data_IF_921044536460
#
_entry.id   IF_921044536460
#
_cell.length_a   1.000
_cell.length_b   1.000
_cell.length_c   1.000
_cell.angle_alpha   90.00
_cell.angle_beta   90.00
_cell.angle_gamma   90.00
#
_symmetry.space_group_name_H-M   'P 1'
#
loop_
_entity.id
_entity.type
_entity.pdbx_description
1 polymer ?
#
# COMPACT_ATOMS: atom_id res chain seq x y z
N UNK A 1 1.68 -81.91 41.02
CA UNK A 1 2.47 -80.81 40.30
C UNK A 1 1.42 -79.34 40.14
N UNK A 2 1.47 -78.41 40.75
CA UNK A 2 0.60 -76.87 40.52
C UNK A 2 -0.90 -76.89 40.21
N UNK A 3 -0.94 -76.22 41.76
CA UNK A 3 -3.03 -75.64 42.34
C UNK A 3 -3.00 -74.73 41.56
N UNK A 4 -4.45 -74.62 41.55
CA UNK A 4 -5.10 -73.32 40.69
C UNK A 4 -5.25 -72.15 41.08
N UNK A 5 -5.72 -71.50 39.96
CA UNK A 5 -5.88 -69.82 40.15
C UNK A 5 -6.81 -69.59 41.05
N UNK A 6 -6.97 -68.24 41.83
CA UNK A 6 -7.46 -68.05 42.96
C UNK A 6 -8.19 -66.24 42.28
N UNK A 7 -9.49 -66.58 42.24
CA UNK A 7 -10.59 -65.11 42.04
C UNK A 7 -10.87 -64.46 43.32
N UNK A 8 -10.50 -63.65 42.60
CA UNK A 8 -10.44 -61.90 43.96
C UNK A 8 -11.19 -61.24 43.66
N UNK A 9 -12.35 -61.11 44.34
CA UNK A 9 -13.16 -59.69 43.81
C UNK A 9 -12.04 -58.93 44.99
N UNK A 10 -12.12 -57.45 44.08
CA UNK A 10 -12.37 -56.31 44.62
C UNK A 10 -13.11 -55.18 45.14
N UNK A 11 -13.36 -55.20 45.84
CA UNK A 11 -14.64 -53.77 46.58
C UNK A 11 -14.43 -52.75 46.31
N UNK A 12 -15.25 -52.05 45.47
CA UNK A 12 -14.91 -50.50 44.84
C UNK A 12 -15.41 -49.35 46.19
N UNK A 13 -14.96 -48.77 46.83
CA UNK A 13 -14.93 -47.58 47.72
C UNK A 13 -15.66 -45.99 47.12
N UNK A 14 -16.42 -45.85 47.17
CA UNK A 14 -16.91 -44.73 46.34
C UNK A 14 -16.74 -43.64 47.30
N UNK A 15 -15.58 -42.56 46.68
CA UNK A 15 -15.25 -41.36 47.33
C UNK A 15 -16.04 -40.08 46.50
N UNK A 16 -16.99 -39.58 47.06
CA UNK A 16 -18.01 -38.46 46.97
C UNK A 16 -17.30 -37.21 47.12
N UNK A 17 -16.15 -36.90 46.47
CA UNK A 17 -15.82 -35.44 46.14
C UNK A 17 -17.02 -34.16 45.84
N UNK A 18 -17.46 -33.44 46.55
CA UNK A 18 -18.52 -32.22 46.10
C UNK A 18 -17.50 -31.01 45.84
N UNK A 19 -17.38 -31.20 44.13
CA UNK A 19 -16.87 -30.02 43.26
C UNK A 19 -17.72 -28.94 43.57
N UNK A 20 -17.14 -27.34 44.69
CA UNK A 20 -17.92 -26.65 44.43
C UNK A 20 -17.17 -25.90 42.70
N UNK A 21 -18.91 -25.76 42.54
CA UNK A 21 -18.92 -24.93 40.70
C UNK A 21 -18.08 -23.28 40.98
N UNK A 22 -17.16 -23.03 40.99
CA UNK A 22 -16.58 -22.00 40.26
C UNK A 22 -17.57 -21.54 39.24
N UNK A 23 -17.65 -20.28 38.87
CA UNK A 23 -18.45 -20.03 37.52
C UNK A 23 -17.19 -19.86 36.37
N UNK A 24 -16.83 -21.08 35.79
CA UNK A 24 -16.41 -20.48 34.73
C UNK A 24 -16.26 -19.56 33.88
N UNK A 25 -15.24 -18.45 33.89
CA UNK A 25 -14.81 -16.96 33.25
C UNK A 25 -14.95 -17.54 32.22
N UNK A 26 -16.45 -17.95 31.15
CA UNK A 26 -16.60 -17.67 29.38
C UNK A 26 -15.71 -16.89 28.74
N UNK A 27 -14.77 -17.61 28.05
CA UNK A 27 -13.91 -17.29 27.38
C UNK A 27 -14.17 -16.08 26.47
N UNK A 28 -14.18 -15.44 26.21
CA UNK A 28 -14.58 -13.95 26.02
C UNK A 28 -14.72 -14.30 24.13
N UNK A 29 -16.27 -14.16 23.99
CA UNK A 29 -16.50 -14.76 22.43
C UNK A 29 -15.88 -13.69 21.50
N UNK A 30 -14.85 -14.03 20.87
CA UNK A 30 -14.23 -13.67 19.84
C UNK A 30 -15.30 -13.03 18.61
N UNK A 31 -15.86 -12.35 18.89
CA UNK A 31 -16.96 -11.61 17.97
C UNK A 31 -16.58 -10.56 16.88
N UNK A 32 -14.94 -10.71 16.64
CA UNK A 32 -14.26 -10.26 16.05
C UNK A 32 -15.37 -9.94 14.08
N UNK A 33 -16.04 -11.04 13.83
CA UNK A 33 -16.76 -11.47 12.76
C UNK A 33 -17.64 -10.42 12.37
N UNK A 34 -18.48 -9.60 13.74
CA UNK A 34 -19.39 -8.92 13.82
C UNK A 34 -19.22 -7.39 13.88
N UNK A 35 -17.96 -6.97 14.48
CA UNK A 35 -17.79 -5.74 14.54
C UNK A 35 -17.68 -5.16 12.68
N UNK A 36 -18.31 -4.06 12.92
CA UNK A 36 -18.80 -3.10 11.55
C UNK A 36 -16.92 -3.01 11.07
N UNK A 37 -17.16 -2.10 9.56
CA UNK A 37 -15.86 -1.86 9.13
C UNK A 37 -15.89 -0.07 9.16
N UNK A 38 -16.88 0.07 9.51
CA UNK A 38 -17.74 1.70 9.48
C UNK A 38 -16.15 2.38 9.97
N UNK A 39 -15.75 2.56 11.19
CA UNK A 39 -14.90 3.18 11.60
C UNK A 39 -13.11 3.00 10.21
N UNK A 40 -13.34 1.93 10.20
CA UNK A 40 -11.62 1.60 9.39
C UNK A 40 -12.14 2.54 7.72
N UNK A 41 -13.35 2.47 8.10
CA UNK A 41 -13.88 2.94 5.99
C UNK A 41 -13.37 4.61 6.29
N UNK A 42 -14.20 5.30 7.62
CA UNK A 42 -14.34 6.44 8.03
C UNK A 42 -12.82 6.88 7.99
N UNK A 43 -11.97 6.29 8.84
CA UNK A 43 -10.38 6.79 8.89
C UNK A 43 -9.58 6.32 7.58
N UNK A 44 -9.39 5.63 6.14
CA UNK A 44 -8.99 5.09 5.22
C UNK A 44 -9.74 6.31 4.04
N UNK A 45 -10.97 6.51 4.35
CA UNK A 45 -11.73 8.25 3.72
C UNK A 45 -10.73 9.24 3.97
N UNK A 46 -10.65 9.56 5.58
CA UNK A 46 -9.96 10.76 6.15
C UNK A 46 -8.59 10.96 5.00
N UNK A 47 -7.54 9.63 5.23
CA UNK A 47 -6.17 9.55 4.15
C UNK A 47 -6.53 9.84 3.17
N UNK A 48 -7.69 9.77 1.98
CA UNK A 48 -7.81 10.36 0.62
C UNK A 48 -8.37 11.67 1.28
N UNK A 49 -9.34 12.16 1.86
CA UNK A 49 -9.30 13.58 2.25
C UNK A 49 -8.12 14.28 2.38
N UNK A 50 -6.95 13.59 3.29
CA UNK A 50 -6.10 14.88 3.56
C UNK A 50 -5.14 15.05 2.55
N UNK A 51 -4.76 13.91 1.60
CA UNK A 51 -4.02 13.61 0.34
C UNK A 51 -4.62 14.77 -0.39
N UNK A 52 -5.72 14.78 -1.07
CA UNK A 52 -6.59 15.64 -1.69
C UNK A 52 -6.18 17.02 -1.15
N UNK A 53 -6.37 17.50 -0.07
CA UNK A 53 -6.41 18.77 0.54
C UNK A 53 -4.96 18.88 0.22
N UNK A 54 -3.90 18.75 -0.17
CA UNK A 54 -2.30 19.07 0.05
C UNK A 54 -1.63 18.96 -1.18
N UNK A 55 -1.50 20.06 -1.72
CA UNK A 55 -1.09 20.35 -3.22
C UNK A 55 0.73 19.49 -3.43
N UNK A 56 0.59 18.88 -4.69
CA UNK A 56 2.00 18.48 -4.93
C UNK A 56 2.26 17.47 -4.30
N UNK A 57 1.16 16.39 -3.70
CA UNK A 57 1.88 15.25 -3.29
C UNK A 57 1.63 13.98 -4.14
N UNK A 58 2.93 13.34 -4.75
CA UNK A 58 3.25 12.78 -5.81
C UNK A 58 2.61 11.13 -5.27
N UNK A 59 1.99 10.20 -6.37
CA UNK A 59 1.21 9.50 -5.70
C UNK A 59 2.59 8.05 -5.06
N UNK A 60 3.84 8.26 -4.85
CA UNK A 60 4.53 7.62 -4.46
C UNK A 60 4.40 7.72 -2.53
N UNK A 61 4.21 8.66 -2.24
CA UNK A 61 4.38 9.52 -1.05
C UNK A 61 2.84 9.17 -0.56
N UNK A 62 1.63 9.44 -1.32
CA UNK A 62 0.71 8.85 -0.91
C UNK A 62 0.46 7.35 -0.91
N UNK A 63 0.82 6.50 -1.29
CA UNK A 63 1.07 4.66 -1.40
C UNK A 63 1.58 4.45 -0.40
N UNK A 64 2.39 5.46 0.22
CA UNK A 64 3.49 4.83 1.68
C UNK A 64 2.37 5.42 2.70
N UNK A 65 1.54 7.02 2.65
CA UNK A 65 1.06 7.30 3.68
C UNK A 65 -0.31 6.11 3.90
N UNK A 66 -0.59 5.38 2.96
CA UNK A 66 -2.49 4.61 2.77
C UNK A 66 -1.38 3.27 3.63
N UNK A 67 -0.21 2.87 3.28
CA UNK A 67 0.10 1.89 4.00
C UNK A 67 0.46 1.90 5.18
N UNK A 68 0.87 2.76 6.05
CA UNK A 68 0.89 3.29 7.22
C UNK A 68 -0.47 3.16 8.46
N UNK A 69 -1.10 4.30 7.47
CA UNK A 69 -2.56 4.40 8.10
C UNK A 69 -2.77 3.17 8.45
N UNK A 70 -3.21 2.52 7.79
CA UNK A 70 -4.22 1.16 6.80
C UNK A 70 -3.61 -0.04 8.29
N UNK A 71 -2.40 -0.37 7.94
CA UNK A 71 -1.79 -0.64 8.96
C UNK A 71 -1.60 -0.80 10.42
N UNK A 72 -1.25 0.97 10.50
CA UNK A 72 -1.43 1.04 12.09
C UNK A 72 -2.95 1.04 12.63
N UNK A 73 -4.30 1.16 11.86
CA UNK A 73 -5.58 0.46 12.02
C UNK A 73 -5.73 -1.34 12.39
N UNK A 74 -5.00 -1.76 11.40
CA UNK A 74 -5.22 -3.23 11.20
C UNK A 74 -4.31 -4.15 12.57
N UNK A 75 -3.12 -3.01 12.65
CA UNK A 75 -2.36 -3.34 14.05
C UNK A 75 -3.07 -2.86 15.55
N UNK A 76 -3.78 -2.24 15.68
CA UNK A 76 -4.43 -1.25 16.82
C UNK A 76 -6.06 -2.69 16.99
N UNK A 77 -6.34 -3.08 16.22
CA UNK A 77 -7.59 -4.12 15.81
C UNK A 77 -6.76 -5.73 16.68
N UNK A 78 -5.77 -6.16 16.16
CA UNK A 78 -4.89 -6.70 16.62
C UNK A 78 -3.91 -6.86 17.85
N UNK A 79 -3.96 -5.54 18.79
CA UNK A 79 -3.59 -5.33 19.88
C UNK A 79 -4.68 -5.77 20.49
N UNK A 80 -6.13 -5.70 20.31
CA UNK A 80 -7.47 -5.76 21.53
C UNK A 80 -7.59 -7.47 20.99
N UNK A 81 -8.00 -7.77 20.26
CA UNK A 81 -8.29 -9.47 20.04
C UNK A 81 -6.83 -9.78 18.43
N UNK A 82 -5.76 -10.44 19.49
CA UNK A 82 -5.01 -11.21 17.98
C UNK A 82 -5.96 -12.39 16.86
N UNK A 83 -6.14 -11.67 15.94
CA UNK A 83 -6.15 -12.39 14.66
C UNK A 83 -5.43 -12.96 13.27
N UNK A 84 -4.65 -11.73 13.36
CA UNK A 84 -3.72 -11.49 12.33
C UNK A 84 -2.16 -10.95 13.02
N UNK A 85 -0.94 -11.25 12.50
CA UNK A 85 -0.16 -10.97 13.11
C UNK A 85 0.47 -9.23 12.76
N UNK A 86 1.00 -8.92 13.47
CA UNK A 86 0.73 -7.18 14.00
C UNK A 86 2.01 -7.15 12.46
N UNK A 87 2.24 -5.83 12.38
CA UNK A 87 3.15 -5.30 11.35
C UNK A 87 4.00 -4.25 12.03
N UNK A 88 3.95 -3.79 13.23
CA UNK A 88 4.54 -2.88 14.41
C UNK A 88 4.94 -4.06 15.53
N UNK A 89 5.21 -5.31 15.66
CA UNK A 89 5.13 -6.26 16.31
C UNK A 89 5.28 -5.82 17.60
N UNK A 90 3.81 -4.58 18.37
CA UNK A 90 3.87 -4.47 19.33
C UNK A 90 3.40 -5.89 20.11
N UNK A 91 3.52 -5.50 21.44
CA UNK A 91 2.79 -7.05 22.43
C UNK A 91 2.27 -6.37 23.00
N UNK A 92 0.98 -7.30 23.70
CA UNK A 92 0.24 -6.78 24.47
C UNK A 92 -1.70 -6.63 24.31
N UNK A 93 -2.18 -7.23 24.47
CA UNK A 93 -3.57 -7.31 23.32
C UNK A 93 -4.10 -7.27 24.93
N UNK A 94 -5.41 -5.95 24.63
CA UNK A 94 -6.25 -6.04 25.78
C UNK A 94 -8.25 -5.88 25.17
N UNK A 95 -8.31 -7.16 25.22
CA UNK A 95 -9.75 -7.55 25.21
C UNK A 95 -10.84 -6.43 25.64
N UNK A 96 -10.57 -5.62 26.27
CA UNK A 96 -11.52 -4.80 27.10
C UNK A 96 -11.75 -3.32 26.40
N UNK A 97 -10.71 -3.09 25.46
CA UNK A 97 -10.22 -2.15 24.61
C UNK A 97 -11.55 -1.79 23.57
N UNK A 98 -12.10 -0.85 23.27
CA UNK A 98 -12.93 -0.10 22.13
C UNK A 98 -12.15 -0.10 20.88
N UNK A 99 -12.97 -1.52 19.91
CA UNK A 99 -11.82 -1.56 18.66
C UNK A 99 -12.30 0.22 18.19
N UNK A 100 -13.25 0.69 17.87
CA UNK A 100 -13.42 1.97 17.22
C UNK A 100 -12.79 3.12 17.88
N UNK A 101 -12.38 2.94 18.67
CA UNK A 101 -11.22 4.33 19.71
C UNK A 101 -9.78 3.74 19.19
N UNK A 102 -9.66 2.58 19.15
CA UNK A 102 -8.48 2.16 18.89
C UNK A 102 -7.84 2.62 17.05
N UNK A 103 -8.99 1.87 16.70
CA UNK A 103 -9.05 2.51 14.72
C UNK A 103 -8.78 3.98 14.96
N UNK A 104 -9.48 4.65 15.54
CA UNK A 104 -9.59 6.48 15.63
C UNK A 104 -8.72 6.81 15.78
N UNK A 105 -8.18 6.81 16.90
CA UNK A 105 -6.74 7.13 17.56
C UNK A 105 -5.28 6.65 16.73
N UNK A 106 -5.18 5.42 16.75
CA UNK A 106 -4.36 4.99 15.60
C UNK A 106 -4.30 6.06 14.19
N UNK A 107 -5.43 5.72 13.40
CA UNK A 107 -5.38 6.42 12.60
C UNK A 107 -5.19 8.00 12.38
N UNK A 108 -5.71 8.69 13.69
CA UNK A 108 -5.54 9.66 13.44
C UNK A 108 -4.30 10.27 13.85
N UNK A 109 -2.88 9.96 14.50
CA UNK A 109 -1.69 10.38 15.23
C UNK A 109 -1.02 10.03 14.18
N UNK A 110 -1.07 8.95 12.71
CA UNK A 110 -0.52 8.53 11.75
C UNK A 110 -0.84 9.85 10.88
N UNK A 111 -2.24 10.04 10.22
CA UNK A 111 -2.25 10.95 9.51
C UNK A 111 -1.88 12.42 10.11
N UNK A 112 -1.65 12.90 11.43
CA UNK A 112 -1.21 14.09 12.11
C UNK A 112 0.32 14.40 11.84
N UNK A 113 0.54 12.96 11.97
CA UNK A 113 2.43 12.83 11.94
C UNK A 113 2.77 13.69 10.36
N UNK A 114 2.31 12.60 9.42
CA UNK A 114 1.66 13.23 8.22
C UNK A 114 1.86 14.44 7.54
N UNK A 115 0.49 15.15 8.22
CA UNK A 115 -0.24 16.22 7.41
C UNK A 115 -0.35 17.14 9.11
N UNK A 116 0.35 17.82 9.15
CA UNK A 116 0.60 18.58 10.75
C UNK A 116 0.04 19.75 10.57
N UNK A 117 -0.01 20.45 9.44
CA UNK A 117 -1.09 21.49 8.72
C UNK A 117 -2.25 21.46 8.88
N UNK A 118 -2.93 19.77 9.11
CA UNK A 118 -4.53 19.67 8.76
C UNK A 118 -4.57 19.36 10.15
N UNK A 119 -4.36 19.23 11.08
CA UNK A 119 -4.43 18.98 12.64
C UNK A 119 -5.71 19.32 12.66
N UNK A 120 -6.52 20.82 12.78
CA UNK A 120 -7.84 21.08 12.97
C UNK A 120 -8.84 20.18 12.12
N UNK A 121 -8.62 19.53 11.18
CA UNK A 121 -9.48 18.62 10.31
C UNK A 121 -9.30 16.83 11.19
N UNK A 122 -8.24 16.67 11.74
CA UNK A 122 -7.95 15.52 11.99
C UNK A 122 -8.51 15.84 13.41
N UNK A 123 -8.33 16.81 14.37
CA UNK A 123 -8.91 16.45 15.69
C UNK A 123 -10.18 16.74 16.26
N UNK A 124 -11.00 17.50 15.12
CA UNK A 124 -12.52 17.32 14.83
C UNK A 124 -13.05 16.08 14.35
N UNK A 125 -12.33 15.57 13.69
CA UNK A 125 -12.60 14.23 13.29
C UNK A 125 -12.50 12.81 14.47
N UNK A 126 -11.05 12.89 15.45
CA UNK A 126 -11.00 12.21 16.14
C UNK A 126 -12.39 12.18 17.37
N UNK A 127 -12.40 14.05 17.69
CA UNK A 127 -13.64 14.07 18.75
C UNK A 127 -14.82 13.30 17.87
N UNK A 128 -15.07 13.75 17.10
CA UNK A 128 -16.77 13.32 16.19
C UNK A 128 -16.43 11.76 16.77
N UNK A 129 -15.37 10.73 16.20
CA UNK A 129 -15.43 9.64 16.27
C UNK A 129 -15.62 9.13 17.30
N UNK A 130 -15.25 9.95 18.49
CA UNK A 130 -15.46 8.93 20.14
C UNK A 130 -16.18 9.65 20.77
N UNK A 131 -17.12 10.64 20.17
CA UNK A 131 -18.17 11.38 21.87
C UNK A 131 -18.53 10.26 22.01
N UNK A 132 -19.56 9.12 21.01
CA UNK A 132 -20.73 8.52 21.17
C UNK A 132 -19.97 6.73 22.05
N UNK A 133 -18.59 6.80 22.11
CA UNK A 133 -17.72 5.51 23.07
C UNK A 133 -17.80 5.86 24.29
N UNK A 134 -18.47 4.88 25.32
CA UNK A 134 -18.35 5.10 27.02
C UNK A 134 -17.27 3.48 27.30
N UNK A 135 -17.80 2.98 26.72
CA UNK A 135 -17.05 1.27 27.40
C UNK A 135 -16.07 1.27 26.19
N UNK A 136 -14.37 1.09 27.49
CA UNK A 136 -13.38 0.78 26.80
C UNK A 136 -12.72 1.89 25.84
N UNK A 137 -13.57 3.06 25.79
CA UNK A 137 -12.65 4.08 25.01
C UNK A 137 -10.83 4.35 25.54
N UNK A 138 -10.52 4.30 26.69
CA UNK A 138 -9.62 5.01 26.95
C UNK A 138 -8.41 3.66 27.13
N UNK A 139 -9.14 2.63 27.40
CA UNK A 139 -8.09 1.67 26.90
C UNK A 139 -7.92 1.21 24.92
N UNK A 140 -8.89 1.38 24.46
CA UNK A 140 -8.71 1.93 22.37
C UNK A 140 -7.80 2.97 22.21
N UNK A 141 -8.14 4.50 23.05
CA UNK A 141 -7.49 5.41 23.13
C UNK A 141 -5.67 4.96 23.09
N UNK A 142 -5.31 4.09 24.20
CA UNK A 142 -4.53 3.55 24.81
C UNK A 142 -3.30 3.08 23.59
N UNK A 143 -3.94 1.88 23.16
CA UNK A 143 -3.60 0.63 21.65
C UNK A 143 -3.46 1.92 20.66
N UNK A 144 -4.26 2.67 20.22
CA UNK A 144 -4.58 3.53 18.99
C UNK A 144 -2.97 4.14 19.17
N UNK A 145 -2.62 5.09 20.26
CA UNK A 145 -1.63 5.68 20.53
C UNK A 145 -0.44 5.09 20.11
N UNK A 146 -0.01 3.82 21.02
CA UNK A 146 0.90 2.98 20.61
C UNK A 146 1.08 2.25 19.51
N UNK A 147 0.12 1.98 18.94
CA UNK A 147 0.36 1.39 17.79
C UNK A 147 0.79 2.46 16.81
N UNK A 148 0.27 3.58 16.57
CA UNK A 148 0.91 4.84 15.63
C UNK A 148 2.12 4.87 15.94
N UNK A 149 2.54 5.34 17.33
CA UNK A 149 3.79 5.99 17.66
C UNK A 149 4.77 4.67 17.04
N UNK A 150 4.13 3.32 17.09
CA UNK A 150 5.38 2.34 16.73
C UNK A 150 5.14 2.15 15.46
N UNK A 151 4.41 2.87 14.57
CA UNK A 151 4.22 2.52 12.77
C UNK A 151 5.15 4.00 12.55
N UNK A 152 4.85 5.01 13.10
CA UNK A 152 5.59 6.25 12.94
C UNK A 152 7.36 5.85 12.95
N UNK A 153 7.45 5.42 14.28
CA UNK A 153 9.09 5.20 14.45
C UNK A 153 9.74 4.51 13.79
N UNK A 154 9.01 3.38 13.31
CA UNK A 154 9.18 2.31 12.30
C UNK A 154 9.45 2.76 11.13
N UNK A 155 8.89 3.70 10.74
CA UNK A 155 8.63 4.50 9.05
C UNK A 155 9.62 6.15 9.43
N UNK A 156 10.43 6.16 10.61
CA UNK A 156 11.16 7.64 10.96
C UNK A 156 12.29 7.24 10.13
N UNK A 157 12.91 7.89 9.01
CA UNK A 157 14.47 8.23 8.20
C UNK A 157 14.25 6.72 7.70
N UNK A 158 13.04 6.31 7.33
CA UNK A 158 12.54 5.33 6.10
C UNK A 158 13.21 6.16 4.83
N UNK A 159 13.90 7.29 4.47
CA UNK A 159 14.01 7.20 2.92
C UNK A 159 13.72 8.24 2.32
N UNK A 160 12.22 8.06 2.78
CA UNK A 160 11.22 8.64 1.88
C UNK A 160 11.14 10.78 1.73
N UNK A 161 11.80 10.74 2.74
CA UNK A 161 12.10 12.42 2.86
C UNK A 161 12.93 12.70 2.00
N UNK A 162 14.47 12.29 1.79
CA UNK A 162 15.52 12.30 0.90
C UNK A 162 15.48 11.35 -0.60
N UNK A 163 14.21 11.30 -1.03
CA UNK A 163 14.09 10.32 -2.32
C UNK A 163 14.10 11.27 -3.44
N UNK A 164 13.80 12.67 -3.36
CA UNK A 164 14.04 13.69 -4.43
C UNK A 164 15.21 14.31 -4.14
N UNK A 165 16.42 13.95 -5.55
CA UNK A 165 17.27 14.76 -5.75
C UNK A 165 17.97 14.95 -7.13
N UNK A 166 18.80 15.70 -7.15
CA UNK A 166 19.10 16.04 -8.59
C UNK A 166 19.65 14.65 -9.67
N UNK A 167 18.63 14.41 -10.89
CA UNK A 167 18.82 13.40 -11.65
C UNK A 167 19.54 14.06 -13.05
N UNK A 168 20.68 13.32 -13.42
CA UNK A 168 21.31 13.85 -14.65
C UNK A 168 20.74 12.42 -16.30
N UNK A 169 20.14 13.26 -16.74
CA UNK A 169 19.75 12.47 -17.90
C UNK A 169 21.24 11.88 -18.81
N UNK A 170 20.95 10.93 -19.33
CA UNK A 170 21.73 10.22 -20.75
C UNK A 170 21.16 11.21 -22.24
N UNK A 171 22.65 10.84 -22.76
CA UNK A 171 22.31 11.75 -24.13
C UNK A 171 22.60 10.60 -25.56
N UNK A 172 22.53 9.13 -24.98
CA UNK A 172 23.26 7.92 -25.71
C UNK A 172 21.37 7.33 -25.90
N UNK A 173 21.29 6.51 -26.85
CA UNK A 173 20.33 5.63 -27.60
C UNK A 173 20.10 4.60 -26.54
N UNK A 174 18.72 4.68 -26.11
CA UNK A 174 18.33 3.82 -25.17
C UNK A 174 18.70 4.38 -23.47
N UNK A 175 19.54 5.81 -23.48
CA UNK A 175 19.21 6.19 -22.05
C UNK A 175 18.70 7.58 -21.82
N UNK A 176 17.51 7.00 -20.50
CA UNK A 176 16.36 8.02 -20.48
C UNK A 176 17.20 9.43 -20.42
N UNK A 177 16.02 10.60 -20.97
CA UNK A 177 16.03 11.59 -21.23
C UNK A 177 14.34 12.35 -20.24
N UNK A 178 14.34 13.59 -20.63
CA UNK A 178 13.35 14.33 -19.70
C UNK A 178 12.60 14.12 -21.05
N UNK A 179 10.84 14.34 -20.80
CA UNK A 179 9.87 14.30 -22.30
C UNK A 179 9.28 15.26 -22.20
N UNK A 180 8.23 16.16 -22.75
CA UNK A 180 7.17 16.79 -23.02
C UNK A 180 6.19 16.41 -21.83
N UNK A 181 6.26 17.38 -20.91
CA UNK A 181 6.06 18.90 -21.13
C UNK A 181 7.56 18.99 -19.85
N UNK A 182 7.64 18.07 -19.40
CA UNK A 182 8.65 18.12 -18.64
C UNK A 182 10.70 18.64 -18.80
N UNK A 183 10.59 18.28 -19.88
CA UNK A 183 11.87 18.53 -20.67
C UNK A 183 12.05 20.45 -21.16
N UNK A 184 10.75 21.15 -20.84
CA UNK A 184 10.87 22.70 -20.67
C UNK A 184 10.44 23.57 -19.54
N UNK A 185 10.67 24.65 -19.90
CA UNK A 185 10.14 25.40 -18.96
C UNK A 185 8.78 25.52 -18.11
N UNK A 186 7.81 25.03 -17.11
CA UNK A 186 8.88 25.49 -15.93
C UNK A 186 9.79 24.59 -15.64
N UNK A 187 9.78 22.81 -15.94
CA UNK A 187 9.84 21.79 -15.45
C UNK A 187 11.70 21.58 -15.44
N UNK A 188 11.92 22.51 -16.91
CA UNK A 188 13.50 22.17 -17.14
C UNK A 188 14.21 20.95 -16.62
N UNK A 189 13.64 19.37 -16.94
CA UNK A 189 14.19 18.17 -16.58
C UNK A 189 13.66 17.48 -15.50
N UNK A 190 13.05 17.79 -15.44
CA UNK A 190 12.00 17.38 -13.83
C UNK A 190 12.30 16.22 -13.94
N UNK A 191 12.62 15.68 -12.86
CA UNK A 191 12.39 14.03 -12.39
C UNK A 191 12.31 13.61 -11.04
N UNK A 192 11.08 12.61 -11.28
CA UNK A 192 9.97 13.09 -9.51
C UNK A 192 10.94 11.83 -9.26
N UNK A 193 11.01 11.73 -7.74
CA UNK A 193 11.89 10.97 -6.65
C UNK A 193 12.60 9.74 -6.91
N UNK A 194 13.75 10.73 -7.73
CA UNK A 194 15.12 9.33 -7.77
C UNK A 194 15.37 8.81 -7.21
N UNK A 195 15.54 8.78 -5.96
CA UNK A 195 15.14 7.65 -4.52
C UNK A 195 14.52 7.04 -3.87
N UNK A 196 13.31 7.21 -4.95
CA UNK A 196 12.37 6.06 -4.22
C UNK A 196 12.34 4.55 -3.70
N UNK A 197 13.20 4.27 -5.07
CA UNK A 197 13.82 2.50 -4.60
C UNK A 197 14.50 2.15 -3.49
N UNK A 198 15.23 3.31 -2.57
CA UNK A 198 15.89 3.53 -1.41
C UNK A 198 15.29 3.55 -0.52
N UNK A 199 13.99 4.07 -0.83
CA UNK A 199 12.84 3.46 0.50
C UNK A 199 12.69 2.44 1.53
N UNK A 200 12.74 2.07 2.76
CA UNK A 200 12.85 1.02 3.25
C UNK A 200 11.11 0.59 2.65
N UNK A 201 11.75 -0.90 2.87
CA UNK A 201 10.48 -1.89 2.15
C UNK A 201 9.62 -1.74 3.25
N UNK A 202 8.08 -2.55 3.15
CA UNK A 202 6.93 -2.72 3.70
C UNK A 202 7.00 -4.39 4.29
N UNK A 203 6.93 -4.81 2.97
CA UNK A 203 6.62 -6.77 3.34
C UNK A 203 7.91 -7.25 2.38
N UNK A 204 8.11 -6.67 1.36
CA UNK A 204 9.40 -7.02 0.97
C UNK A 204 10.38 -7.25 1.05
N UNK A 205 11.69 -7.89 0.67
CA UNK A 205 12.62 -7.80 1.62
C UNK A 205 13.76 -6.83 1.28
N UNK A 206 13.91 -6.12 -0.34
CA UNK A 206 14.51 -5.42 -0.89
C UNK A 206 13.69 -4.89 -1.87
N UNK A 207 13.85 -3.62 -2.30
CA UNK A 207 13.31 -3.01 -3.17
C UNK A 207 14.15 -3.33 -4.66
N UNK A 208 14.33 -4.77 -4.90
CA UNK A 208 15.14 -5.42 -6.29
C UNK A 208 14.77 -6.69 -5.91
N UNK A 209 13.94 -7.26 -5.29
CA UNK A 209 13.98 -8.44 -4.93
C UNK A 209 12.96 -9.17 -6.42
N UNK A 210 12.70 -8.17 -6.94
CA UNK A 210 11.57 -8.01 -8.15
C UNK A 210 11.96 -7.40 -8.98
N UNK A 211 13.12 -7.03 -9.43
CA UNK A 211 14.06 -6.48 -10.63
C UNK A 211 13.28 -7.13 -11.52
N UNK A 212 12.74 -6.57 -12.51
CA UNK A 212 12.71 -7.07 -13.71
C UNK A 212 14.22 -7.61 -14.63
N UNK A 213 14.06 -8.25 -15.56
CA UNK A 213 15.22 -8.24 -16.11
C UNK A 213 15.45 -6.93 -17.39
N UNK A 214 16.78 -6.70 -17.88
CA UNK A 214 17.23 -5.90 -18.15
C UNK A 214 16.58 -5.45 -19.79
N UNK A 215 16.00 -4.67 -20.18
CA UNK A 215 15.55 -3.95 -21.25
C UNK A 215 16.23 -4.37 -22.47
N UNK A 216 15.57 -5.12 -23.32
CA UNK A 216 15.94 -5.46 -25.03
C UNK A 216 16.96 -4.37 -25.28
N UNK A 217 18.04 -5.04 -25.72
CA UNK A 217 19.25 -4.04 -26.16
C UNK A 217 18.73 -3.13 -27.81
N UNK A 218 19.43 -2.07 -28.35
CA UNK A 218 18.46 -1.26 -28.91
C UNK A 218 18.58 -1.96 -30.15
N UNK A 219 19.46 -2.90 -30.47
CA UNK A 219 20.13 -3.39 -32.06
C UNK A 219 19.15 -5.03 -32.14
N UNK A 220 18.29 -5.21 -31.19
CA UNK A 220 18.15 -6.60 -31.34
C UNK A 220 16.45 -6.32 -32.07
N UNK A 221 15.93 -7.83 -32.15
CA UNK A 221 14.91 -7.74 -32.74
C UNK A 221 13.54 -7.69 -31.88
N UNK A 222 13.86 -7.95 -30.95
CA UNK A 222 12.90 -7.86 -29.77
C UNK A 222 12.53 -5.98 -29.24
N UNK A 223 13.37 -5.79 -29.36
CA UNK A 223 13.57 -4.09 -28.99
C UNK A 223 12.43 -3.66 -30.71
N UNK A 224 13.23 -4.08 -31.86
CA UNK A 224 12.95 -3.41 -32.80
C UNK A 224 10.82 -4.01 -32.84
N UNK A 225 10.73 -4.92 -32.50
CA UNK A 225 8.87 -5.33 -32.61
C UNK A 225 8.17 -4.39 -31.64
N UNK A 226 8.66 -4.40 -30.43
CA UNK A 226 8.36 -3.10 -29.09
C UNK A 226 7.80 -1.99 -29.93
N UNK A 227 9.20 -1.36 -30.18
CA UNK A 227 9.39 0.02 -30.98
C UNK A 227 8.24 0.32 -31.88
N UNK A 228 7.99 -1.05 -32.99
CA UNK A 228 6.77 -1.23 -34.54
C UNK A 228 5.77 -1.05 -33.51
N UNK A 229 5.86 -1.73 -32.47
CA UNK A 229 4.22 -2.24 -32.32
C UNK A 229 3.42 -0.53 -31.55
N UNK A 230 4.51 -0.20 -30.51
CA UNK A 230 4.38 1.27 -29.61
C UNK A 230 3.90 2.29 -30.95
N UNK A 231 5.14 2.63 -31.98
CA UNK A 231 5.08 3.72 -32.82
C UNK A 231 3.28 3.11 -33.58
N UNK A 232 3.07 2.33 -33.84
CA UNK A 232 1.52 2.00 -34.60
C UNK A 232 0.70 1.91 -33.53
N UNK A 233 0.29 2.03 -32.21
CA UNK A 233 -0.75 1.93 -31.70
C UNK A 233 -0.40 3.15 -30.17
N UNK A 234 0.53 3.36 -29.97
CA UNK A 234 0.19 4.56 -29.17
C UNK A 234 0.39 6.21 -29.09
N UNK A 235 0.60 6.32 -31.13
CA UNK A 235 0.33 7.55 -31.43
C UNK A 235 -0.79 8.39 -30.88
N UNK A 236 -1.08 9.82 -31.08
CA UNK A 236 -2.13 10.75 -30.91
C UNK A 236 -2.87 10.43 -31.88
N UNK A 237 -3.83 10.11 -32.00
CA UNK A 237 -4.91 10.04 -33.53
C UNK A 237 -4.22 8.76 -34.48
N UNK A 238 -3.68 7.84 -34.07
CA UNK A 238 -3.40 6.48 -34.81
C UNK A 238 -5.24 5.83 -35.04
N UNK A 239 -4.89 5.22 -36.35
CA UNK A 239 -6.38 4.66 -37.04
C UNK A 239 -6.43 3.02 -36.74
N UNK A 240 -4.73 2.42 -35.56
CA UNK A 240 -5.12 1.16 -35.70
C UNK A 240 -5.20 0.69 -34.34
N UNK A 241 -5.13 1.48 -33.49
CA UNK A 241 -5.93 1.82 -32.38
C UNK A 241 -7.41 1.55 -32.02
N UNK A 242 -7.97 1.17 -31.71
CA UNK A 242 -9.62 0.76 -31.84
C UNK A 242 -10.22 1.86 -30.25
N UNK A 243 -11.29 2.58 -30.53
CA UNK A 243 -11.92 3.17 -29.85
C UNK A 243 -11.92 2.45 -28.33
N UNK A 244 -12.22 1.15 -28.34
CA UNK A 244 -12.00 0.49 -26.64
C UNK A 244 -10.71 0.07 -26.16
N UNK A 245 -9.68 0.47 -27.06
CA UNK A 245 -8.64 0.33 -26.43
C UNK A 245 -7.86 1.35 -26.09
N UNK A 246 -8.37 2.62 -26.78
CA UNK A 246 -8.41 4.41 -26.43
C UNK A 246 -8.82 4.45 -24.79
N UNK A 247 -10.00 3.60 -24.60
CA UNK A 247 -11.04 4.11 -23.49
C UNK A 247 -10.14 3.44 -22.37
N UNK A 248 -9.96 2.12 -22.71
CA UNK A 248 -9.12 1.54 -21.80
C UNK A 248 -7.88 1.49 -21.15
N UNK A 249 -6.89 2.63 -21.74
CA UNK A 249 -5.75 3.01 -21.88
C UNK A 249 -5.91 4.79 -21.03
N UNK A 250 -7.02 5.34 -21.19
CA UNK A 250 -7.51 6.69 -20.62
C UNK A 250 -8.03 6.23 -19.19
N UNK A 251 -8.92 5.09 -19.12
CA UNK A 251 -9.42 4.89 -17.93
C UNK A 251 -8.02 4.44 -16.98
N UNK A 252 -7.37 3.62 -17.10
CA UNK A 252 -5.80 3.15 -16.25
C UNK A 252 -5.24 4.71 -15.88
N UNK A 253 -5.38 5.61 -17.14
CA UNK A 253 -4.42 7.03 -16.27
C UNK A 253 -4.71 7.61 -15.16
N UNK A 254 -4.92 7.07 -14.42
CA UNK A 254 -5.62 7.18 -12.79
C UNK A 254 -4.62 7.55 -11.88
N UNK A 255 -4.62 7.90 -10.91
CA UNK A 255 -3.70 8.07 -9.64
C UNK A 255 -3.90 6.41 -8.63
N UNK A 256 -3.34 5.83 -9.16
CA UNK A 256 -2.84 4.21 -9.44
C UNK A 256 -3.26 3.94 -7.60
N UNK A 257 -2.99 4.26 -6.66
CA UNK A 257 -3.15 4.33 -4.87
C UNK A 257 -4.50 4.67 -4.73
N UNK A 258 -4.90 5.99 -4.93
CA UNK A 258 -6.02 6.30 -4.74
C UNK A 258 -7.36 5.46 -5.42
N UNK A 259 -7.09 4.91 -7.23
CA UNK A 259 -7.91 4.08 -7.49
C UNK A 259 -8.33 2.40 -6.68
N UNK A 260 -7.11 2.02 -6.66
CA UNK A 260 -6.84 0.64 -5.96
C UNK A 260 -7.94 1.13 -4.40
N UNK A 261 -7.07 2.02 -3.33
CA UNK A 261 -7.82 2.27 -2.49
C UNK A 261 -9.49 1.99 -2.44
N UNK A 262 -10.02 3.13 -3.65
CA UNK A 262 -11.77 3.30 -3.86
C UNK A 262 -12.19 2.05 -3.99
N UNK A 263 -11.46 0.85 -4.71
CA UNK A 263 -11.70 -0.08 -5.39
C UNK A 263 -12.34 -1.08 -4.18
N UNK A 264 -10.95 -0.95 -2.69
CA UNK A 264 -10.83 -2.03 -2.25
C UNK A 264 -11.99 -1.53 -0.84
N UNK A 265 -12.60 -0.21 -0.64
CA UNK A 265 -13.65 0.13 0.00
C UNK A 265 -14.95 -0.39 -0.84
N UNK A 266 -15.20 0.26 -1.90
CA UNK A 266 -16.66 -0.74 -2.55
C UNK A 266 -16.51 -2.14 -2.48
N UNK A 267 -15.80 -2.45 -2.37
CA UNK A 267 -15.41 -4.31 -2.41
C UNK A 267 -15.75 -4.84 -0.74
N UNK A 268 -15.12 -3.65 0.32
CA UNK A 268 -15.68 -3.86 1.38
C UNK A 268 -17.19 -4.17 1.80
N UNK A 269 -17.35 -2.80 1.42
CA UNK A 269 -19.09 -2.48 1.60
C UNK A 269 -19.84 -3.60 1.03
N UNK A 270 -19.40 -4.09 -0.06
CA UNK A 270 -20.36 -5.17 -1.01
C UNK A 270 -20.15 -6.46 -0.26
N UNK A 271 -19.07 -6.80 0.25
CA UNK A 271 -18.41 -7.75 0.76
C UNK A 271 -18.92 -8.31 2.23
N UNK A 272 -19.63 -7.00 2.23
CA UNK A 272 -20.06 -7.04 4.74
C UNK A 272 -19.06 -7.27 5.02
N UNK A 273 -17.81 -6.81 4.82
CA UNK A 273 -16.33 -7.56 5.77
C UNK A 273 -16.98 -6.30 6.97
N UNK A 274 -16.11 -7.39 7.75
CA UNK A 274 -15.90 -7.13 9.62
C UNK A 274 -14.94 -5.69 9.49
N UNK A 275 -15.11 -5.30 10.38
CA UNK A 275 -13.99 -4.27 10.83
C UNK A 275 -12.51 -4.97 10.58
N UNK A 276 -12.28 -6.38 11.23
CA UNK A 276 -10.84 -7.31 10.97
C UNK A 276 -10.45 -7.28 10.03
N UNK A 277 -11.38 -7.70 8.96
CA UNK A 277 -11.44 -8.00 7.41
C UNK A 277 -11.13 -7.26 6.95
N UNK A 278 -11.80 -5.97 7.07
CA UNK A 278 -11.50 -4.80 6.10
C UNK A 278 -10.09 -4.28 6.55
N UNK A 279 -10.00 -4.38 7.69
CA UNK A 279 -8.75 -3.43 7.99
C UNK A 279 -7.54 -4.66 7.59
N UNK A 280 -7.35 -5.61 7.69
CA UNK A 280 -6.62 -6.50 6.88
C UNK A 280 -6.16 -6.61 5.03
N UNK A 281 -7.40 -6.20 4.51
CA UNK A 281 -7.77 -6.08 3.49
C UNK A 281 -7.03 -4.50 3.12
N UNK A 282 -7.25 -3.77 3.74
CA UNK A 282 -6.53 -2.66 3.04
C UNK A 282 -5.10 -2.59 3.87
N UNK A 283 -4.59 -2.91 4.74
CA UNK A 283 -3.38 -3.04 5.23
C UNK A 283 -2.37 -3.95 4.68
N UNK A 284 -3.00 -4.96 3.87
CA UNK A 284 -2.01 -5.90 3.00
C UNK A 284 -2.07 -5.11 1.82
N UNK A 285 -3.06 -5.07 0.83
CA UNK A 285 -3.33 -4.09 -0.20
C UNK A 285 -2.01 -2.72 -0.37
N UNK A 286 -2.19 -2.10 0.62
CA UNK A 286 -1.51 -0.39 0.75
C UNK A 286 -0.49 -0.82 1.23
N UNK A 287 0.22 -2.16 1.69
CA UNK A 287 1.58 -2.38 2.01
C UNK A 287 2.16 -3.22 0.59
N UNK A 288 1.43 -3.46 -0.08
CA UNK A 288 1.89 -3.92 -1.64
C UNK A 288 2.04 -3.18 -2.35
N UNK A 289 0.82 -2.36 -2.25
CA UNK A 289 1.17 -1.26 -3.27
C UNK A 289 2.25 -0.28 -3.11
N UNK A 290 2.57 0.22 -1.58
CA UNK A 290 3.42 0.84 -1.60
C UNK A 290 5.02 0.01 -2.11
N UNK A 291 5.38 -1.11 -1.75
CA UNK A 291 6.44 -1.84 -2.26
C UNK A 291 6.38 -2.06 -3.59
N UNK A 292 5.42 -2.19 -4.22
CA UNK A 292 5.51 -2.54 -5.61
C UNK A 292 5.60 -0.84 -6.15
N UNK A 293 5.37 0.36 -5.98
CA UNK A 293 5.89 1.74 -5.98
C UNK A 293 7.78 1.85 -5.71
N UNK A 294 7.83 1.24 -4.58
CA UNK A 294 9.29 1.15 -3.98
C UNK A 294 10.28 0.34 -5.45
N UNK A 295 9.93 -0.95 -5.44
CA UNK A 295 10.21 -2.08 -6.15
C UNK A 295 10.69 -1.19 -7.78
N UNK A 296 8.97 -0.58 -8.56
CA UNK A 296 9.03 -0.37 -9.64
C UNK A 296 10.47 0.82 -9.83
N UNK A 297 10.41 1.73 -8.72
CA UNK A 297 11.13 2.59 -8.76
C UNK A 297 12.64 2.32 -8.65
N UNK A 298 12.95 1.25 -7.88
CA UNK A 298 14.34 0.67 -8.28
C UNK A 298 14.55 0.53 -9.48
N UNK A 299 13.85 -0.63 -10.35
CA UNK A 299 13.97 -1.26 -11.61
C UNK A 299 14.25 0.64 -12.47
N UNK A 300 13.21 1.32 -12.53
CA UNK A 300 13.12 2.69 -13.40
C UNK A 300 14.79 3.25 -13.17
N UNK A 301 15.15 3.59 -11.92
CA UNK A 301 16.61 3.95 -11.91
C UNK A 301 17.73 3.55 -11.82
N UNK A 302 17.30 2.16 -11.81
CA UNK A 302 18.47 0.90 -12.08
C UNK A 302 19.19 1.02 -13.66
N UNK A 303 17.63 0.64 -14.32
CA UNK A 303 17.92 0.82 -15.83
C UNK A 303 17.92 2.22 -16.31
N UNK A 304 17.30 3.06 -16.38
CA UNK A 304 17.39 4.38 -16.39
C UNK A 304 17.07 4.33 -17.88
N UNK A 305 16.27 3.73 -18.55
CA UNK A 305 15.71 3.25 -19.86
C UNK A 305 15.04 4.58 -20.70
N UNK A 306 14.41 5.00 -21.78
CA UNK A 306 13.92 5.90 -22.55
C UNK A 306 12.89 5.87 -22.33
N UNK A 307 11.59 6.52 -22.41
CA UNK A 307 10.27 6.55 -22.77
C UNK A 307 9.91 6.48 -24.65
N UNK A 308 9.22 5.76 -24.81
CA UNK A 308 8.77 5.48 -26.06
C UNK A 308 8.80 6.98 -27.34
N UNK A 309 7.95 8.32 -26.42
CA UNK A 309 8.60 9.12 -27.55
C UNK A 309 9.51 9.21 -27.80
N UNK A 310 11.05 9.77 -26.95
CA UNK A 310 12.33 10.09 -27.30
C UNK A 310 12.61 8.77 -28.09
N UNK A 311 12.61 7.50 -28.03
CA UNK A 311 12.91 6.69 -28.75
C UNK A 311 12.25 6.70 -30.21
N UNK A 312 10.91 7.11 -30.28
CA UNK A 312 10.43 6.88 -32.08
C UNK A 312 10.88 8.21 -32.21
N UNK A 313 10.99 9.31 -31.62
CA UNK A 313 11.34 11.03 -32.37
C UNK A 313 13.04 10.58 -32.50
N UNK A 314 13.90 9.73 -31.89
CA UNK A 314 14.99 9.92 -32.08
C UNK A 314 15.79 8.59 -32.89
N UNK A 315 14.68 8.13 -33.38
CA UNK A 315 15.47 6.87 -33.96
C UNK A 315 16.35 6.68 -34.96
N UNK A 316 16.06 7.87 -35.64
CA UNK A 316 17.00 8.22 -36.98
C UNK A 316 18.65 8.32 -36.77
N UNK A 317 18.68 7.75 -35.46
CA UNK A 317 20.35 8.25 -34.45
C UNK A 317 20.45 7.19 -33.98
N UNK A 318 19.65 6.55 -33.42
CA UNK A 318 19.12 5.12 -32.52
C UNK A 318 20.58 3.55 -33.40
N UNK A 319 21.06 3.78 -33.99
CA UNK A 319 21.86 2.82 -34.74
C UNK A 319 21.33 1.63 -35.02
N UNK A 320 20.14 1.39 -34.98
CA UNK A 320 18.96 0.60 -35.46
C UNK A 320 18.40 0.40 -36.87
N UNK A 321 18.90 -0.21 -38.06
CA UNK A 321 18.71 0.09 -39.59
C UNK A 321 17.06 -0.52 -39.27
N UNK A 322 16.41 -1.05 -38.52
CA UNK A 322 15.14 -1.49 -38.65
C UNK A 322 14.00 -0.81 -37.63
N UNK A 323 14.56 0.36 -37.54
CA UNK A 323 13.37 1.49 -36.16
C UNK A 323 13.79 3.08 -37.33
N UNK A 324 12.90 3.06 -37.88
CA UNK A 324 12.49 4.52 -38.71
C UNK A 324 11.97 5.48 -37.62
N UNK A 325 12.45 6.67 -37.77
CA UNK A 325 12.08 8.00 -36.78
C UNK A 325 10.79 8.53 -37.47
N UNK A 326 10.51 9.63 -36.25
CA UNK A 326 9.25 10.32 -36.55
C UNK A 326 9.20 11.40 -35.55
N UNK A 327 10.03 12.35 -35.61
CA UNK A 327 10.45 13.82 -34.99
C UNK A 327 9.36 14.34 -34.67
N UNK A 328 7.76 13.79 -34.92
CA UNK A 328 6.69 14.97 -34.62
C UNK A 328 6.00 13.55 -34.24
N UNK A 329 5.88 12.56 -33.85
CA UNK A 329 5.74 11.32 -33.34
C UNK A 329 4.93 11.89 -31.63
N UNK A 330 3.91 11.51 -31.44
CA UNK A 330 3.15 11.95 -29.69
C UNK A 330 2.34 10.87 -29.55
N UNK A 331 3.00 10.75 -28.06
CA UNK A 331 1.70 10.22 -27.63
C UNK A 331 0.30 10.79 -27.03
N UNK A 332 -0.92 9.69 -27.29
CA UNK A 332 -2.10 9.61 -26.80
C UNK A 332 -2.33 10.78 -25.65
N UNK A 333 -1.76 10.91 -24.58
CA UNK A 333 -1.63 11.18 -23.51
C UNK A 333 -0.18 11.84 -22.94
N UNK A 334 0.28 13.36 -22.34
CA UNK A 334 1.62 13.21 -21.91
C UNK A 334 2.31 12.06 -20.96
N UNK A 335 3.22 12.29 -21.15
CA UNK A 335 3.57 10.77 -20.24
C UNK A 335 4.02 11.32 -18.91
N UNK A 336 4.19 10.76 -18.03
CA UNK A 336 4.47 11.24 -16.57
C UNK A 336 5.52 10.68 -16.06
N UNK A 337 6.70 12.31 -15.53
CA UNK A 337 7.61 11.97 -15.01
C UNK A 337 7.90 10.53 -14.70
N UNK A 338 9.35 9.90 -14.47
CA UNK A 338 9.76 9.02 -14.01
C UNK A 338 9.78 9.02 -12.49
#
# INVERSE_FOLDING_TARGET
MKKPVFCILFTALIGISIVSCKKDKQAPTDNTDNYSASMVLKWNEAGTKAVAKTTGIQPMPESRMYAMINLAMHDALNNIVPKYDTYTSMSGSNSEANPDAAVAQAAHDVLLSLFPAQQPTQDSLLVSSLVDITTGKEQGIAIGRAVAKAMIDKRTNDGASTAQFAFTAGTQPGEYRATPPFDMPPYNGLVVLPGWGKVKTFGVVSADQFRAPAPYAINSEAYTSDFNEIKTMGCMGCTARSADQTQIGLFWLDNIPLSWNRIARTLIVQEKLSGWKAARLLALLQMAEADANISAFDGKFFYKFWRPVTAVQLAESDGNPNTAGEPTWNLLSPPTPP
#
